data_IF_363748276070
#
_entry.id   IF_363748276070
#
_cell.length_a   1.000
_cell.length_b   1.000
_cell.length_c   1.000
_cell.angle_alpha   90.00
_cell.angle_beta   90.00
_cell.angle_gamma   90.00
#
_symmetry.space_group_name_H-M   'P 1'
#
loop_
_entity.id
_entity.type
_entity.pdbx_description
1 polymer ?
#
# COMPACT_ATOMS: atom_id res chain seq x y z
N UNK A 1 5.21 28.58 -7.26
CA UNK A 1 5.42 27.96 -7.19
C UNK A 1 5.42 27.30 -6.44
N UNK A 2 5.56 27.28 -6.48
CA UNK A 2 5.21 26.34 -6.05
C UNK A 2 5.66 25.40 -6.00
N UNK A 3 6.10 25.57 -5.29
CA UNK A 3 6.81 24.38 -5.07
C UNK A 3 6.38 23.55 -4.48
N UNK A 4 6.39 23.79 -4.07
CA UNK A 4 6.36 23.60 -2.89
C UNK A 4 6.08 22.16 -3.01
N UNK A 5 5.23 21.59 -3.11
CA UNK A 5 5.48 20.38 -2.83
C UNK A 5 6.32 19.82 -2.76
N UNK A 6 6.39 19.25 -2.62
CA UNK A 6 7.07 19.23 -1.98
C UNK A 6 7.82 18.38 -2.08
N UNK A 7 8.13 18.41 -1.86
CA UNK A 7 9.19 18.17 -1.81
C UNK A 7 9.25 16.84 -1.02
N UNK A 8 9.00 17.22 0.32
CA UNK A 8 9.15 16.33 1.32
C UNK A 8 8.41 15.12 0.88
N UNK A 9 7.34 15.06 0.30
CA UNK A 9 7.04 13.83 0.44
C UNK A 9 6.74 13.54 -0.93
N UNK A 10 6.80 12.28 -1.58
CA UNK A 10 6.87 11.41 -3.05
C UNK A 10 4.96 11.96 -3.03
N UNK A 11 4.16 12.06 -4.05
CA UNK A 11 3.23 12.12 -4.36
C UNK A 11 2.93 10.90 -4.46
N UNK A 12 1.48 10.98 -4.46
CA UNK A 12 0.79 9.25 -4.88
C UNK A 12 0.99 9.01 -6.16
N UNK A 13 0.94 10.03 -7.06
CA UNK A 13 1.41 9.75 -8.66
C UNK A 13 2.43 8.98 -9.00
N UNK A 14 3.87 9.88 -8.11
CA UNK A 14 4.78 9.00 -7.83
C UNK A 14 5.29 7.61 -7.32
N UNK A 15 4.61 7.31 -6.47
CA UNK A 15 4.00 5.71 -6.22
C UNK A 15 3.30 5.33 -7.12
N UNK A 16 2.33 5.60 -8.02
CA UNK A 16 1.44 4.76 -8.45
C UNK A 16 2.27 4.38 -9.87
N UNK A 17 3.19 5.50 -10.32
CA UNK A 17 3.95 5.29 -11.46
C UNK A 17 4.98 4.23 -11.67
N UNK A 18 5.37 4.03 -10.55
CA UNK A 18 6.42 2.70 -10.10
C UNK A 18 5.55 1.80 -10.21
N UNK A 19 4.74 1.76 -9.42
CA UNK A 19 3.48 0.47 -9.57
C UNK A 19 3.57 -0.20 -10.64
N UNK A 20 2.85 0.62 -11.66
CA UNK A 20 2.61 0.44 -12.89
C UNK A 20 3.60 0.24 -13.72
N UNK A 21 4.50 0.10 -13.48
CA UNK A 21 5.66 -0.15 -14.52
C UNK A 21 6.32 -1.21 -14.14
N UNK A 22 5.65 -2.26 -12.86
CA UNK A 22 6.28 -3.24 -12.73
C UNK A 22 5.52 -4.69 -13.47
N UNK A 23 5.90 -5.43 -14.38
CA UNK A 23 5.68 -6.05 -14.74
C UNK A 23 4.88 -6.79 -13.77
N UNK A 24 5.45 -7.52 -12.84
CA UNK A 24 4.22 -8.31 -11.53
C UNK A 24 3.28 -7.70 -11.09
N UNK A 25 3.14 -7.13 -11.12
CA UNK A 25 1.58 -6.52 -10.49
C UNK A 25 0.88 -6.67 -12.04
N UNK A 26 -0.27 -7.16 -10.90
CA UNK A 26 -1.78 -6.93 -11.90
C UNK A 26 -2.91 -6.04 -11.45
N UNK A 27 -3.60 -6.26 -11.81
CA UNK A 27 -5.11 -5.29 -11.55
C UNK A 27 -4.78 -5.25 -9.93
N UNK A 28 -5.46 -6.45 -9.28
CA UNK A 28 -5.39 -6.64 -8.01
C UNK A 28 -4.62 -6.18 -7.33
N UNK A 29 -2.90 -6.09 -7.42
CA UNK A 29 -2.21 -5.97 -6.50
C UNK A 29 -2.18 -4.31 -6.79
N UNK A 30 -2.73 -3.61 -7.78
CA UNK A 30 -2.56 -2.61 -8.03
C UNK A 30 -3.46 -1.80 -6.99
N UNK A 31 -4.89 -2.61 -7.54
CA UNK A 31 -5.89 -1.54 -6.62
C UNK A 31 -5.76 -2.07 -4.84
N UNK A 32 -4.78 -2.50 -4.72
CA UNK A 32 -4.55 -3.04 -2.97
C UNK A 32 -3.10 -1.83 -2.60
N UNK A 33 -2.57 -1.45 -3.80
CA UNK A 33 -1.56 -0.40 -3.28
C UNK A 33 -1.95 0.66 -3.43
N UNK A 34 -3.12 0.79 -4.00
CA UNK A 34 -3.78 2.16 -4.25
C UNK A 34 -4.95 2.77 -3.08
N UNK A 35 -5.26 1.66 -2.82
CA UNK A 35 -6.30 1.74 -1.21
C UNK A 35 -5.27 2.08 -0.21
N UNK A 36 -4.23 1.49 -0.14
CA UNK A 36 -3.12 1.88 0.90
C UNK A 36 -2.69 3.30 0.64
N UNK A 37 -2.15 3.85 -0.51
CA UNK A 37 -1.92 4.81 -0.44
C UNK A 37 -2.63 5.71 -0.55
N UNK A 38 -3.97 5.72 -0.40
CA UNK A 38 -5.07 6.40 -0.33
C UNK A 38 -5.14 7.17 1.45
N UNK A 39 -5.25 5.43 2.12
CA UNK A 39 -5.34 5.65 3.26
C UNK A 39 -3.98 6.54 3.90
N UNK A 40 -2.85 6.35 3.36
CA UNK A 40 -1.82 6.79 4.33
C UNK A 40 -1.75 8.18 3.66
N UNK A 41 -2.23 8.56 2.14
CA UNK A 41 -2.36 10.16 2.12
C UNK A 41 -3.19 10.83 3.39
N UNK A 42 -4.69 10.23 3.37
CA UNK A 42 -5.14 10.81 4.79
C UNK A 42 -4.65 10.46 5.84
N UNK A 43 -3.62 9.30 6.23
CA UNK A 43 -3.12 9.90 7.43
C UNK A 43 -1.85 10.79 7.38
N UNK A 44 -1.70 10.93 6.26
CA UNK A 44 -0.28 11.62 6.71
C UNK A 44 0.94 10.97 6.49
N UNK A 45 0.83 10.02 6.31
CA UNK A 45 1.88 8.71 6.72
C UNK A 45 2.10 7.46 5.42
N UNK A 46 3.49 7.18 5.42
CA UNK A 46 3.78 6.14 4.41
C UNK A 46 4.85 4.97 5.51
N UNK A 47 4.79 5.20 6.69
CA UNK A 47 5.20 4.27 7.20
C UNK A 47 4.41 3.44 8.16
N UNK A 48 3.49 4.20 8.88
CA UNK A 48 2.95 3.63 9.85
C UNK A 48 1.20 3.84 9.45
N UNK A 49 1.00 3.26 8.20
CA UNK A 49 -0.71 3.18 7.54
C UNK A 49 -1.67 2.71 8.55
N UNK A 50 -2.53 3.13 9.14
CA UNK A 50 -3.31 2.33 10.04
C UNK A 50 -4.38 1.74 9.18
N UNK A 51 -4.34 0.48 9.02
CA UNK A 51 -5.57 -0.36 8.24
C UNK A 51 -6.33 -1.39 9.07
N UNK A 52 -7.03 -1.78 8.45
CA UNK A 52 -8.08 -3.36 8.88
C UNK A 52 -8.67 -3.58 7.21
N UNK A 53 -8.78 -4.79 7.51
CA UNK A 53 -9.22 -5.67 6.32
C UNK A 53 -10.01 -5.10 5.67
N UNK A 54 -11.29 -4.87 6.29
CA UNK A 54 -12.56 -4.37 5.45
C UNK A 54 -12.25 -3.19 5.30
N UNK A 55 -12.04 -2.03 5.71
CA UNK A 55 -11.59 -0.75 4.62
C UNK A 55 -10.58 -1.44 3.91
N UNK A 56 -9.36 -2.00 3.33
CA UNK A 56 -8.84 -2.23 2.48
C UNK A 56 -9.51 -3.01 1.38
N UNK A 57 -10.36 -3.38 1.17
CA UNK A 57 -10.97 -4.88 0.74
C UNK A 57 -12.24 -3.54 0.13
N UNK A 58 -12.99 -2.60 0.89
CA UNK A 58 -13.82 -2.31 0.63
C UNK A 58 -13.32 -0.96 -0.75
N UNK A 59 -11.75 -0.16 -0.34
CA UNK A 59 -11.46 0.77 -1.22
C UNK A 59 -10.62 0.22 -2.50
N UNK A 60 -10.37 -1.18 -2.16
CA UNK A 60 -9.87 -2.11 -3.30
C UNK A 60 -10.67 -2.80 -4.61
N UNK A 61 -12.54 -2.60 -3.59
CA UNK A 61 -13.38 -3.55 -4.46
C UNK A 61 -12.58 -4.49 -4.89
N UNK A 62 -12.34 -5.72 -3.73
CA UNK A 62 -11.78 -6.33 -3.55
C UNK A 62 -12.89 -7.52 -2.64
N UNK A 63 -14.07 -8.17 -2.47
CA UNK A 63 -14.89 -8.73 -2.39
C UNK A 63 -15.27 -10.32 -2.01
N UNK A 64 -13.98 -10.91 -1.71
CA UNK A 64 -13.83 -11.98 -1.19
C UNK A 64 -12.49 -12.06 -0.55
N UNK A 65 -12.66 -12.92 0.80
CA UNK A 65 -11.70 -13.04 1.30
C UNK A 65 -10.47 -13.82 0.92
N UNK A 66 -11.03 -15.00 0.06
CA UNK A 66 -9.54 -15.51 -0.96
C UNK A 66 -8.60 -14.57 -1.59
N UNK A 67 -9.57 -13.86 -2.62
CA UNK A 67 -8.85 -13.25 -3.19
C UNK A 67 -7.94 -12.05 -2.70
N UNK A 68 -8.25 -11.00 -1.60
CA UNK A 68 -7.58 -10.26 -0.80
C UNK A 68 -6.43 -11.01 -0.46
N UNK A 69 -6.50 -12.17 0.16
CA UNK A 69 -5.42 -12.52 1.36
C UNK A 69 -4.48 -13.28 0.02
N UNK A 70 -4.52 -13.89 -1.12
CA UNK A 70 -3.95 -14.15 -2.16
C UNK A 70 -2.91 -12.17 -2.32
N UNK A 71 -3.82 -11.84 -2.47
CA UNK A 71 -2.84 -10.75 -3.60
C UNK A 71 -2.22 -9.63 -2.17
N UNK A 72 -2.58 -9.91 -0.91
CA UNK A 72 -1.88 -8.65 0.14
C UNK A 72 -0.84 -9.74 0.45
N UNK A 73 -1.13 -11.30 0.25
CA UNK A 73 0.50 -11.64 0.47
C UNK A 73 1.47 -11.31 -0.41
N UNK A 74 1.15 -11.76 -1.37
CA UNK A 74 2.07 -12.12 -2.82
C UNK A 74 2.86 -10.22 -2.37
N UNK A 75 1.64 -9.04 -2.29
CA UNK A 75 2.54 -7.64 -2.19
C UNK A 75 3.52 -7.60 -0.60
N UNK A 76 3.50 -8.71 0.34
CA UNK A 76 4.25 -8.62 1.13
C UNK A 76 5.64 -9.17 0.62
N UNK A 77 5.08 -10.75 0.20
CA UNK A 77 6.45 -11.07 -0.61
C UNK A 77 7.30 -10.45 -2.14
N UNK A 78 6.25 -9.55 -2.37
CA UNK A 78 7.38 -8.37 -3.57
C UNK A 78 7.94 -7.62 -3.40
N UNK A 79 7.38 -7.37 -1.76
CA UNK A 79 8.27 -6.34 -0.88
C UNK A 79 7.65 -5.03 -0.99
N UNK A 80 6.29 -4.87 -1.53
CA UNK A 80 5.76 -3.42 -1.27
C UNK A 80 5.19 -2.93 -0.18
N UNK A 81 4.69 -3.90 0.69
CA UNK A 81 4.51 -3.47 1.68
C UNK A 81 5.08 -4.12 2.96
N UNK A 82 5.29 -3.56 3.90
CA UNK A 82 5.30 -4.69 5.58
C UNK A 82 3.82 -4.24 6.20
N UNK A 83 3.43 -5.85 6.90
CA UNK A 83 2.31 -5.39 7.96
C UNK A 83 2.60 -6.20 8.79
N UNK A 84 1.84 -5.18 9.48
CA UNK A 84 2.41 -5.38 11.32
C UNK A 84 1.53 -5.35 12.17
N UNK A 85 0.04 -6.93 11.93
CA UNK A 85 -0.79 -7.03 12.66
C UNK A 85 -0.81 -6.19 14.07
N UNK A 86 -1.64 -6.08 14.50
CA UNK A 86 -2.09 -5.44 16.05
C UNK A 86 -3.17 -6.93 16.67
N UNK A 87 -2.84 -7.10 17.74
CA UNK A 87 -3.47 -8.13 18.24
C UNK A 87 -4.32 -7.59 19.73
N UNK A 88 -3.65 -6.40 19.89
CA UNK A 88 -4.49 -5.10 21.06
C UNK A 88 -6.06 -4.89 20.90
N UNK A 89 -6.99 -5.50 21.13
CA UNK A 89 -8.11 -3.99 21.12
C UNK A 89 -7.84 -2.75 21.18
N UNK A 90 -8.41 -2.15 20.42
CA UNK A 90 -8.02 -0.59 20.13
C UNK A 90 -7.09 0.07 19.69
N UNK A 91 -6.16 -1.08 18.73
CA UNK A 91 -5.18 -0.56 17.97
C UNK A 91 -5.28 -0.98 16.84
N UNK A 92 -4.71 -0.29 15.93
CA UNK A 92 -5.16 -1.27 14.68
C UNK A 92 -3.27 -1.48 13.94
N UNK A 93 -3.84 -2.62 13.04
CA UNK A 93 -3.08 -2.69 12.28
C UNK A 93 -2.21 -1.82 11.18
N UNK A 94 -0.87 -2.11 10.81
CA UNK A 94 -0.54 -1.36 10.38
C UNK A 94 0.77 -1.26 9.06
N UNK A 95 0.43 -0.61 7.66
CA UNK A 95 1.28 -1.05 7.08
C UNK A 95 2.28 0.15 6.74
N UNK A 96 3.63 -0.27 6.62
CA UNK A 96 4.36 0.38 5.56
C UNK A 96 4.65 0.32 4.37
N UNK A 97 4.45 1.08 4.09
CA UNK A 97 4.28 1.33 1.97
C UNK A 97 6.04 1.76 1.94
N UNK A 98 6.86 0.80 0.71
CA UNK A 98 7.60 1.13 -0.21
C UNK A 98 7.32 1.46 -1.77
N UNK A 99 8.10 2.61 -2.38
CA UNK A 99 8.15 3.20 -3.67
C UNK A 99 8.47 1.40 -4.20
N UNK A 100 9.65 1.29 -4.16
CA UNK A 100 9.99 0.29 -5.13
C UNK A 100 10.00 -0.86 -4.43
N UNK A 101 10.20 -2.14 -4.91
CA UNK A 101 10.45 -3.49 -4.55
C UNK A 101 11.70 -3.71 -3.63
N UNK A 102 11.73 -4.33 -2.46
CA UNK A 102 12.83 -4.01 -1.53
C UNK A 102 13.91 -5.12 -1.81
N UNK A 103 13.57 -6.30 -2.92
CA UNK A 103 14.79 -6.82 -3.42
C UNK A 103 14.61 -6.75 -4.97
N UNK A 104 14.89 -5.42 -5.31
CA UNK A 104 15.64 -5.30 -6.18
C UNK A 104 17.03 -4.96 -6.63
N UNK A 105 17.45 -5.38 -6.09
CA UNK A 105 18.85 -5.00 -6.63
C UNK A 105 19.43 -6.39 -6.91
N UNK A 106 20.39 -6.32 -7.52
CA UNK A 106 20.64 -7.47 -7.97
C UNK A 106 21.90 -6.54 -8.56
#
# INVERSE_FOLDING_TARGET
MNQTKTKMEDSIIDYLALYMEDPKLNVWHLVLLAAILSLGHEQGDRQRIRVSRSKLMQLSHINTLPTYHKYFKQLQELGYVKYSPSYHPGFKSEVKLFKKRLSQNY
#
